data_IF_709053423270
#
_entry.id   IF_709053423270
#
_cell.length_a   1.000
_cell.length_b   1.000
_cell.length_c   1.000
_cell.angle_alpha   90.00
_cell.angle_beta   90.00
_cell.angle_gamma   90.00
#
_symmetry.space_group_name_H-M   'P 1'
#
loop_
_entity.id
_entity.type
_entity.pdbx_description
1 polymer ?
#
# COMPACT_ATOMS: atom_id res chain seq x y z
N UNK A 1 -8.34 5.87 -18.54
CA UNK A 1 -7.14 5.88 -18.00
C UNK A 1 -6.19 6.86 -18.13
N UNK A 2 -5.23 7.38 -17.90
CA UNK A 2 -4.37 8.52 -18.11
C UNK A 2 -3.23 8.33 -18.52
N UNK A 3 -3.27 7.08 -18.88
CA UNK A 3 -2.13 6.20 -19.42
C UNK A 3 -0.40 6.31 -18.53
N UNK A 4 -1.16 6.53 -17.25
CA UNK A 4 0.23 6.87 -16.40
C UNK A 4 0.68 5.18 -15.81
N UNK A 5 0.79 4.18 -16.16
CA UNK A 5 0.89 2.98 -16.22
C UNK A 5 2.08 2.62 -14.82
N UNK A 6 3.54 3.31 -15.76
CA UNK A 6 4.82 2.86 -15.41
C UNK A 6 5.30 3.98 -14.35
N UNK A 7 4.69 5.67 -14.12
CA UNK A 7 5.16 6.61 -13.65
C UNK A 7 5.35 5.69 -11.76
N UNK A 8 4.35 5.56 -11.36
CA UNK A 8 4.08 5.33 -10.16
C UNK A 8 5.15 3.92 -9.56
N UNK A 9 5.79 3.09 -10.30
CA UNK A 9 6.63 1.94 -10.07
C UNK A 9 8.15 2.29 -10.21
N UNK A 10 8.34 3.52 -11.36
CA UNK A 10 9.80 4.03 -11.46
C UNK A 10 10.10 4.46 -9.92
N UNK A 11 9.14 5.56 -9.25
CA UNK A 11 9.37 5.94 -7.97
C UNK A 11 9.77 5.24 -6.84
N UNK A 12 8.95 3.79 -6.70
CA UNK A 12 9.36 3.11 -6.10
C UNK A 12 10.47 2.27 -6.74
N UNK A 13 11.11 2.02 -7.26
CA UNK A 13 12.14 1.44 -7.61
C UNK A 13 13.10 2.10 -7.73
N UNK A 14 13.27 3.30 -7.20
CA UNK A 14 14.73 4.69 -7.58
C UNK A 14 14.67 4.49 -5.80
N UNK A 15 14.00 3.83 -4.92
CA UNK A 15 14.26 3.64 -3.16
C UNK A 15 15.31 2.66 -3.29
N UNK A 16 16.85 3.07 -2.86
CA UNK A 16 17.83 2.42 -2.27
C UNK A 16 17.24 1.18 -1.38
N UNK A 17 17.42 0.06 -1.48
CA UNK A 17 17.48 -1.31 -1.13
C UNK A 17 16.13 -1.85 -1.25
N UNK A 18 14.82 -0.95 -2.05
CA UNK A 18 13.35 -1.73 -1.86
C UNK A 18 13.85 -2.56 -2.55
N UNK A 19 12.94 -4.04 -2.14
CA UNK A 19 12.51 -5.15 -2.47
C UNK A 19 11.00 -4.94 -2.89
N UNK A 20 10.66 -4.46 -4.33
CA UNK A 20 9.49 -4.47 -4.86
C UNK A 20 8.81 -6.18 -5.63
N UNK A 21 7.73 -6.61 -5.09
CA UNK A 21 7.14 -8.03 -5.30
C UNK A 21 5.39 -7.36 -5.38
N UNK A 22 5.38 -7.89 -7.02
CA UNK A 22 4.19 -7.91 -7.30
C UNK A 22 3.10 -7.99 -6.64
N UNK A 23 1.85 -7.54 -6.01
CA UNK A 23 0.82 -7.71 -5.37
C UNK A 23 -0.17 -8.84 -6.23
N UNK A 24 -0.15 -10.41 -5.77
CA UNK A 24 -1.21 -11.51 -6.73
C UNK A 24 -2.79 -10.63 -6.88
N UNK A 25 -2.93 -10.51 -8.28
CA UNK A 25 -4.98 -9.77 -8.70
C UNK A 25 -4.37 -8.66 -8.06
N UNK A 26 -3.86 -7.71 -8.25
CA UNK A 26 -3.20 -6.55 -7.64
C UNK A 26 -4.93 -5.68 -8.37
N UNK A 27 -5.42 -5.91 -9.25
CA UNK A 27 -6.54 -5.03 -10.03
C UNK A 27 -7.97 -5.20 -9.38
N UNK A 28 -7.68 -6.55 -8.25
CA UNK A 28 -8.99 -6.96 -7.33
C UNK A 28 -9.00 -5.93 -6.64
N UNK A 29 -10.69 -5.37 -6.45
CA UNK A 29 -11.02 -4.58 -5.52
C UNK A 29 -10.94 -4.91 -4.26
N UNK A 30 -10.90 -4.32 -3.34
CA UNK A 30 -9.85 -4.26 -1.76
C UNK A 30 -11.47 -4.51 -0.79
N UNK A 31 -12.40 -4.07 -1.62
CA UNK A 31 -13.91 -4.57 -0.97
C UNK A 31 -14.53 -3.24 0.11
N UNK A 32 -13.48 -2.20 0.13
CA UNK A 32 -14.50 -0.89 1.10
C UNK A 32 -15.75 -0.46 0.51
N UNK A 33 -15.20 0.23 -1.01
CA UNK A 33 -16.22 0.64 -1.63
C UNK A 33 -17.79 1.54 -1.21
N UNK A 34 -17.36 2.43 -0.18
CA UNK A 34 -18.51 2.71 0.69
C UNK A 34 -19.49 1.98 0.58
N UNK A 35 -21.04 2.12 0.39
CA UNK A 35 -21.98 1.67 -0.08
C UNK A 35 -21.91 -0.04 -0.19
N UNK A 36 -20.96 -0.15 -0.83
CA UNK A 36 -21.13 -1.38 -1.20
C UNK A 36 -20.60 -2.06 0.06
N UNK A 37 -19.71 -1.74 0.94
CA UNK A 37 -19.50 -2.58 2.05
C UNK A 37 -20.18 -2.59 3.51
N UNK A 38 -21.35 -1.79 3.09
CA UNK A 38 -22.47 -1.35 4.28
C UNK A 38 -23.85 -2.48 3.55
N UNK A 39 -23.78 -2.35 2.36
CA UNK A 39 -25.47 -3.48 2.17
C UNK A 39 -24.84 -4.73 1.36
N UNK A 40 -23.49 -4.86 1.28
CA UNK A 40 -23.05 -6.15 1.01
C UNK A 40 -22.03 -6.51 1.65
N UNK A 41 -21.74 -6.17 2.75
CA UNK A 41 -20.63 -6.62 3.86
C UNK A 41 -19.74 -8.33 3.91
N UNK A 42 -21.19 -9.22 3.45
CA UNK A 42 -20.30 -10.45 3.29
C UNK A 42 -19.32 -10.76 1.86
N UNK A 43 -19.57 -9.60 1.24
CA UNK A 43 -18.83 -9.83 -0.11
C UNK A 43 -17.80 -8.60 -0.17
N UNK A 44 -17.73 -8.12 0.78
CA UNK A 44 -16.99 -6.83 1.12
C UNK A 44 -15.94 -7.56 2.28
N UNK A 45 -16.21 -8.24 2.93
CA UNK A 45 -15.44 -9.40 3.37
C UNK A 45 -14.24 -10.51 2.96
N UNK A 46 -15.41 -10.80 1.69
CA UNK A 46 -14.88 -11.86 1.09
C UNK A 46 -13.45 -11.62 0.10
N UNK A 47 -14.05 -10.16 -0.46
CA UNK A 47 -12.75 -9.45 -1.14
C UNK A 47 -11.68 -9.17 -0.09
N UNK A 48 -11.90 -8.38 0.99
CA UNK A 48 -11.01 -8.45 1.87
C UNK A 48 -10.13 -9.12 1.95
N UNK A 49 -10.66 -10.42 2.60
CA UNK A 49 -10.05 -11.73 2.91
C UNK A 49 -9.03 -12.33 1.69
N UNK A 50 -9.52 -12.41 0.37
CA UNK A 50 -8.75 -12.38 -1.03
C UNK A 50 -7.70 -11.63 -0.81
N UNK A 51 -7.56 -10.67 -0.53
CA UNK A 51 -6.71 -9.13 -0.78
C UNK A 51 -5.79 -9.84 0.52
N UNK A 52 -6.14 -9.86 1.47
CA UNK A 52 -5.02 -10.23 2.52
C UNK A 52 -4.10 -11.77 2.13
N UNK A 53 -4.83 -12.17 1.93
CA UNK A 53 -4.17 -13.89 1.46
C UNK A 53 -3.07 -13.32 0.40
N UNK A 54 -3.62 -12.45 -0.44
CA UNK A 54 -2.34 -12.28 -1.72
C UNK A 54 -1.54 -11.16 -1.01
N UNK A 55 -1.99 -10.39 -0.75
CA UNK A 55 -0.69 -9.65 0.57
C UNK A 55 0.37 -10.63 0.82
N UNK A 56 -0.22 -11.36 1.84
CA UNK A 56 0.53 -12.05 2.59
C UNK A 56 1.28 -13.25 2.08
N UNK A 57 0.83 -13.70 0.77
CA UNK A 57 2.21 -14.56 -0.19
C UNK A 57 3.16 -13.80 -0.47
N UNK A 58 2.90 -12.70 -0.32
CA UNK A 58 4.22 -11.65 -1.35
C UNK A 58 5.09 -11.66 -0.35
N UNK A 59 5.64 -11.88 1.09
CA UNK A 59 6.31 -11.85 2.13
C UNK A 59 6.12 -10.88 2.49
N UNK A 60 5.83 -9.41 1.79
CA UNK A 60 5.92 -7.83 1.80
C UNK A 60 5.61 -7.48 3.28
N UNK A 61 6.72 -6.68 3.60
CA UNK A 61 6.53 -5.85 5.36
C UNK A 61 5.34 -4.97 5.17
N UNK A 62 5.36 -3.87 3.80
CA UNK A 62 4.32 -3.32 3.67
C UNK A 62 3.85 -3.65 2.20
N UNK A 63 2.46 -3.01 2.49
CA UNK A 63 1.43 -2.70 1.18
C UNK A 63 1.10 -1.36 0.66
N UNK A 64 1.44 -0.83 -0.21
CA UNK A 64 1.06 0.27 -0.91
C UNK A 64 -0.51 0.84 -1.93
N UNK A 65 -1.12 1.47 -1.20
CA UNK A 65 -1.93 2.39 -1.64
C UNK A 65 -2.09 3.95 -2.38
N UNK A 66 -2.96 4.52 -2.79
CA UNK A 66 -3.33 5.36 -3.17
C UNK A 66 -4.53 6.08 -3.01
N UNK A 67 -5.20 5.15 -2.27
CA UNK A 67 -6.68 5.58 -2.02
C UNK A 67 -6.77 4.91 -0.30
N UNK A 68 -6.84 6.15 0.64
CA UNK A 68 -7.30 5.65 2.19
C UNK A 68 -8.21 5.04 1.98
N UNK A 69 -9.23 5.23 2.10
CA UNK A 69 -10.40 3.82 2.05
C UNK A 69 -10.02 2.33 2.46
N UNK A 70 -9.52 2.28 1.16
CA UNK A 70 -8.48 1.17 0.83
C UNK A 70 -7.71 0.52 1.71
N UNK A 71 -6.73 1.24 2.21
CA UNK A 71 -5.48 1.52 3.17
C UNK A 71 -6.20 0.75 4.50
N UNK A 72 -7.07 2.45 5.08
CA UNK A 72 -7.67 1.72 5.97
C UNK A 72 -8.39 0.14 6.42
N UNK A 73 -9.15 0.15 5.02
CA UNK A 73 -10.03 -1.37 5.32
C UNK A 73 -8.68 -2.66 5.61
N UNK A 74 -7.84 -2.44 4.73
CA UNK A 74 -6.81 -3.50 4.73
C UNK A 74 -6.09 -3.30 5.70
N UNK A 75 -5.88 -1.90 6.49
CA UNK A 75 -5.53 -2.13 7.76
C UNK A 75 -6.24 -2.99 9.01
N UNK A 76 -7.03 -2.57 9.26
CA UNK A 76 -8.18 -3.37 10.29
C UNK A 76 -8.02 -4.53 9.61
N UNK A 77 -7.83 -4.91 8.37
CA UNK A 77 -8.50 -6.73 8.16
C UNK A 77 -6.43 -6.99 8.15
N UNK A 78 -5.58 -6.22 8.15
CA UNK A 78 -4.23 -6.89 8.40
C UNK A 78 -4.27 -6.99 9.79
N UNK A 79 -4.40 -6.11 10.76
CA UNK A 79 -4.38 -6.00 12.01
C UNK A 79 -5.64 -7.02 12.83
N UNK A 80 -6.78 -7.80 12.34
CA UNK A 80 -7.35 -8.73 13.04
C UNK A 80 -6.79 -10.04 12.54
N UNK A 81 -6.12 -10.23 11.20
CA UNK A 81 -5.72 -11.32 11.19
C UNK A 81 -4.19 -11.77 11.76
N UNK A 82 -3.58 -10.90 12.38
CA UNK A 82 -2.64 -10.71 13.25
C UNK A 82 -1.38 -10.36 12.49
N UNK A 83 -1.69 -9.85 11.40
CA UNK A 83 -0.16 -9.59 10.66
C UNK A 83 0.64 -8.35 10.24
N UNK A 84 1.94 -8.56 10.71
CA UNK A 84 2.84 -7.34 11.20
C UNK A 84 2.87 -6.55 9.81
N UNK A 85 1.71 -6.18 8.96
CA UNK A 85 2.28 -5.67 7.19
C UNK A 85 1.80 -4.57 7.62
N UNK A 86 2.50 -3.17 6.81
CA UNK A 86 1.86 -2.47 7.43
C UNK A 86 1.08 -1.86 5.54
N UNK A 87 0.04 -0.97 5.86
CA UNK A 87 -0.83 -0.42 4.56
C UNK A 87 -0.76 0.99 4.72
N UNK A 88 0.32 1.18 4.03
CA UNK A 88 0.29 2.98 3.80
C UNK A 88 0.64 3.36 2.86
N UNK A 89 0.16 4.99 2.25
CA UNK A 89 -0.17 5.74 1.41
C UNK A 89 1.61 5.49 0.92
N UNK A 90 1.44 5.49 -0.67
CA UNK A 90 2.82 5.78 -1.52
C UNK A 90 3.11 6.90 -1.43
N UNK A 91 2.29 8.25 -0.96
CA UNK A 91 3.51 9.55 -0.89
C UNK A 91 4.27 9.49 0.31
N UNK A 92 3.42 8.28 1.60
CA UNK A 92 3.95 8.54 3.39
C UNK A 92 4.73 7.94 3.48
N UNK A 93 4.97 6.56 2.74
CA UNK A 93 6.18 5.80 2.24
C UNK A 93 7.58 6.12 1.31
N UNK A 94 7.47 6.78 0.43
CA UNK A 94 8.31 7.54 -0.03
C UNK A 94 9.01 8.48 0.81
N UNK A 95 8.36 9.84 1.65
CA UNK A 95 8.48 10.38 2.74
C UNK A 95 9.01 10.26 3.74
N UNK A 96 9.01 8.48 4.35
CA UNK A 96 9.72 7.90 5.17
C UNK A 96 10.87 7.68 4.52
N UNK A 97 11.06 6.89 3.16
CA UNK A 97 12.20 6.38 2.70
C UNK A 97 13.56 7.71 2.07
N UNK A 98 12.44 8.95 2.18
CA UNK A 98 13.50 10.15 2.19
C UNK A 98 14.24 10.69 3.49
N UNK A 99 13.10 10.67 4.00
CA UNK A 99 13.64 11.25 5.77
C UNK A 99 14.54 10.39 6.17
N UNK A 100 14.50 9.06 5.73
CA UNK A 100 15.84 8.26 6.41
C UNK A 100 17.32 8.72 5.85
N UNK A 101 16.79 8.75 4.45
CA UNK A 101 17.99 9.17 3.86
C UNK A 101 18.63 11.00 3.68
N UNK A 102 17.16 11.67 4.22
CA UNK A 102 18.10 12.71 4.72
C UNK A 102 18.90 12.80 5.71
N UNK A 103 19.35 11.70 7.16
CA UNK A 103 20.04 12.00 8.00
C UNK A 103 21.47 11.81 7.44
N UNK A 104 21.90 11.56 6.10
CA UNK A 104 23.00 11.95 5.35
C UNK A 104 23.06 12.67 4.76
N UNK A 105 22.17 13.67 4.89
CA UNK A 105 22.37 14.89 3.87
C UNK A 105 23.27 16.36 4.69
N UNK A 106 24.59 16.66 3.86
CA UNK A 106 25.16 17.65 4.85
C UNK A 106 24.19 19.31 4.39
N UNK A 107 24.50 19.72 5.61
CA UNK A 107 23.54 21.07 5.66
C UNK A 107 23.10 21.92 4.61
N UNK A 108 22.01 22.32 4.12
CA UNK A 108 21.58 23.77 3.77
C UNK A 108 22.04 24.09 2.41
N UNK A 109 21.13 25.15 1.77
CA UNK A 109 21.25 26.47 2.67
C UNK A 109 19.46 26.75 2.62
N UNK A 110 19.23 27.72 3.60
CA UNK A 110 18.50 28.90 4.12
C UNK A 110 18.49 29.43 2.60
N UNK A 111 16.94 29.94 2.01
CA UNK A 111 16.32 31.15 1.36
C UNK A 111 15.14 30.79 1.39
#
# INVERSE_FOLDING_TARGET
MLGVDNAPLRLIHAVEGVQYVPLPEAEVCCGFGGLFAIHLPHLSEALLKRKLIAIQQTGASTVLGCDWSCLMHLAGGLHRAGLPIRALHRAEWLTEKQGANSANRPDSPTD
#
